data_IF_350065912215
#
_entry.id   IF_350065912215
#
_cell.length_a   1.000
_cell.length_b   1.000
_cell.length_c   1.000
_cell.angle_alpha   90.00
_cell.angle_beta   90.00
_cell.angle_gamma   90.00
#
_symmetry.space_group_name_H-M   'P 1'
#
loop_
_entity.id
_entity.type
_entity.pdbx_description
1 polymer ?
#
# COMPACT_ATOMS: atom_id res chain seq x y z
N UNK A 1 13.69 16.62 7.42
CA UNK A 1 12.48 15.19 7.28
C UNK A 1 12.43 14.85 5.82
N UNK A 2 12.47 13.51 5.30
CA UNK A 2 12.22 13.42 4.08
C UNK A 2 11.12 12.49 4.15
N UNK A 3 9.68 12.38 3.62
CA UNK A 3 8.85 11.91 3.90
C UNK A 3 8.81 11.20 2.47
N UNK A 4 8.54 9.56 2.91
CA UNK A 4 8.32 8.56 1.27
C UNK A 4 7.03 8.41 0.90
N UNK A 5 6.66 8.01 0.07
CA UNK A 5 5.18 8.08 -0.45
C UNK A 5 5.06 6.49 -1.33
N UNK A 6 4.41 5.94 -1.29
CA UNK A 6 4.05 4.67 -1.93
C UNK A 6 3.23 3.93 -2.17
N UNK A 7 2.23 3.64 -3.12
CA UNK A 7 0.96 3.75 -3.03
C UNK A 7 0.16 2.27 -4.09
N UNK A 8 -0.15 1.24 -3.23
CA UNK A 8 -0.80 0.45 -4.50
C UNK A 8 -1.97 -0.50 -3.26
N UNK A 9 -2.75 -1.34 -4.12
CA UNK A 9 -3.30 -2.28 -3.43
C UNK A 9 -3.31 -2.93 -2.32
N UNK A 10 -1.82 -3.12 -2.45
CA UNK A 10 -1.38 -4.33 -1.70
C UNK A 10 -2.17 -5.82 -1.38
N UNK A 11 -2.46 -6.37 -2.16
CA UNK A 11 -3.43 -7.65 -2.11
C UNK A 11 -3.00 -9.01 -1.43
N UNK A 12 -2.77 -9.56 -0.70
CA UNK A 12 -2.18 -10.88 -0.17
C UNK A 12 -0.52 -10.44 0.23
N UNK A 13 -0.43 -9.60 1.30
CA UNK A 13 0.59 -9.02 1.57
C UNK A 13 1.51 -10.00 1.94
N UNK A 14 2.94 -10.17 1.31
CA UNK A 14 3.69 -11.22 0.95
C UNK A 14 4.96 -10.69 1.51
N UNK A 15 6.22 -11.36 1.68
CA UNK A 15 7.34 -11.23 1.80
C UNK A 15 8.25 -10.05 0.84
N UNK A 16 8.22 -10.25 -0.50
CA UNK A 16 8.16 -9.12 -1.33
C UNK A 16 7.28 -7.90 -0.62
N UNK A 17 6.88 -7.62 -0.40
CA UNK A 17 5.97 -6.43 -0.07
C UNK A 17 6.37 -6.10 0.92
N UNK A 18 6.95 -6.74 1.98
CA UNK A 18 7.79 -6.55 3.55
C UNK A 18 9.17 -5.80 2.82
N UNK A 19 9.91 -6.52 2.30
CA UNK A 19 10.96 -6.15 1.78
C UNK A 19 11.37 -4.65 0.87
N UNK A 20 10.20 -4.67 0.29
CA UNK A 20 10.26 -3.16 -0.13
C UNK A 20 9.70 -2.03 0.86
N UNK A 21 8.67 -2.17 1.34
CA UNK A 21 8.59 -0.96 2.61
C UNK A 21 9.94 -0.96 3.64
N UNK A 22 10.36 -2.34 3.77
CA UNK A 22 11.79 -2.05 4.70
C UNK A 22 12.61 -1.12 3.79
N UNK A 23 13.39 -1.24 2.44
CA UNK A 23 13.78 -0.52 2.15
C UNK A 23 13.51 0.93 2.00
N UNK A 24 12.30 1.19 1.15
CA UNK A 24 11.80 2.60 0.74
C UNK A 24 11.84 3.64 3.05
N UNK A 25 11.46 2.14 3.91
CA UNK A 25 11.35 3.32 5.22
C UNK A 25 13.34 3.43 5.16
N UNK A 26 13.92 2.75 4.97
CA UNK A 26 15.35 3.27 5.01
C UNK A 26 16.22 4.44 4.23
N UNK A 27 15.21 5.02 2.92
CA UNK A 27 15.60 6.38 2.43
C UNK A 27 14.74 7.22 3.35
N UNK A 28 13.51 7.05 4.15
CA UNK A 28 13.12 8.26 4.62
C UNK A 28 13.40 8.04 6.36
N UNK A 29 12.56 9.45 6.77
CA UNK A 29 12.16 9.24 8.13
C UNK A 29 10.59 8.93 8.44
N UNK A 30 9.94 8.98 7.28
CA UNK A 30 8.32 9.05 7.50
C UNK A 30 7.56 8.37 6.17
N UNK A 31 7.38 7.11 6.65
CA UNK A 31 6.86 6.42 5.02
C UNK A 31 5.24 6.62 5.23
N UNK A 32 4.53 7.07 4.00
CA UNK A 32 3.06 7.03 3.80
C UNK A 32 2.72 6.28 2.90
N UNK A 33 1.87 5.26 3.11
CA UNK A 33 1.24 4.19 2.07
C UNK A 33 0.07 4.50 1.80
N UNK A 34 -0.28 4.50 0.04
CA UNK A 34 -1.47 4.93 -0.27
C UNK A 34 -2.47 3.75 -0.44
N UNK A 35 -2.98 3.39 0.13
CA UNK A 35 -3.87 1.83 -0.27
C UNK A 35 -5.29 2.33 -0.83
N UNK A 36 -5.01 1.92 -2.07
CA UNK A 36 -6.06 1.18 -3.21
C UNK A 36 -7.20 0.72 -2.70
N UNK A 37 -8.55 0.89 -3.14
CA UNK A 37 -9.87 0.01 -2.09
C UNK A 37 -9.71 -0.69 -3.69
N UNK A 38 -9.90 -0.54 -5.23
CA UNK A 38 -9.96 -1.61 -6.10
C UNK A 38 -9.01 -0.56 -7.39
N UNK A 39 -7.83 -1.49 -7.81
CA UNK A 39 -7.73 -1.57 -8.97
C UNK A 39 -8.30 -0.99 -10.68
N UNK A 40 -9.52 -2.02 -9.96
CA UNK A 40 -10.14 -1.85 -11.57
C UNK A 40 -10.78 -1.19 -11.41
N UNK A 41 -11.31 0.16 -10.85
CA UNK A 41 -12.14 1.63 -11.00
C UNK A 41 -10.98 2.12 -11.97
N UNK A 42 -9.74 2.14 -12.23
CA UNK A 42 -9.28 3.12 -12.95
C UNK A 42 -8.17 2.35 -14.08
N UNK A 43 -8.34 1.06 -13.70
CA UNK A 43 -7.11 -0.02 -15.01
C UNK A 43 -8.17 -1.29 -15.10
N UNK A 44 -8.93 -1.14 -15.35
CA UNK A 44 -10.12 -2.63 -15.20
C UNK A 44 -9.58 -3.75 -15.88
N UNK A 45 -9.02 -3.31 -17.16
CA UNK A 45 -8.35 -4.59 -18.15
C UNK A 45 -6.79 -4.80 -18.06
N UNK A 46 -6.15 -3.92 -17.07
CA UNK A 46 -4.50 -4.22 -16.36
C UNK A 46 -4.52 -4.77 -15.25
N UNK A 47 -5.81 -5.23 -14.50
CA UNK A 47 -5.78 -5.32 -13.08
C UNK A 47 -6.89 -5.99 -12.75
N UNK A 48 -6.74 -7.11 -11.85
CA UNK A 48 -7.56 -7.90 -11.30
C UNK A 48 -8.52 -7.09 -9.94
N UNK A 49 -9.10 -7.50 -9.74
CA UNK A 49 -9.62 -6.76 -8.25
C UNK A 49 -8.99 -8.07 -7.16
N UNK A 50 -9.31 -7.03 -5.82
CA UNK A 50 -8.61 -7.68 -5.03
C UNK A 50 -8.98 -8.64 -4.44
N UNK A 51 -8.16 -10.06 -4.00
CA UNK A 51 -8.81 -10.99 -3.37
C UNK A 51 -9.77 -10.69 -1.94
N UNK A 52 -8.52 -9.59 -1.28
CA UNK A 52 -8.96 -9.51 0.28
C UNK A 52 -9.58 -8.18 0.27
N UNK A 53 -10.26 -8.16 1.08
CA UNK A 53 -11.07 -7.13 1.41
C UNK A 53 -10.34 -5.69 1.40
N UNK A 54 -10.90 -4.58 1.41
CA UNK A 54 -10.02 -3.55 2.05
C UNK A 54 -9.41 -3.24 3.26
N UNK A 55 -10.26 -3.71 3.85
CA UNK A 55 -10.46 -4.28 6.20
C UNK A 55 -9.15 -5.23 6.20
N UNK A 56 -9.22 -6.06 5.54
CA UNK A 56 -8.24 -7.23 5.29
C UNK A 56 -6.56 -6.67 5.24
N UNK A 57 -6.96 -5.55 3.96
CA UNK A 57 -5.37 -4.96 3.95
C UNK A 57 -4.85 -3.55 4.55
N UNK A 58 -5.78 -3.15 4.79
CA UNK A 58 -5.48 -1.93 5.87
C UNK A 58 -4.61 -2.65 7.01
N UNK A 59 -5.59 -3.81 7.70
CA UNK A 59 -5.33 -4.22 9.24
C UNK A 59 -4.07 -4.61 8.74
N UNK A 60 -3.29 -5.60 7.84
CA UNK A 60 -2.09 -6.08 7.18
C UNK A 60 -1.16 -4.81 7.53
N UNK A 61 -1.19 -3.64 6.97
CA UNK A 61 -0.61 -2.48 6.58
C UNK A 61 -0.01 -2.32 7.75
N UNK A 62 -1.41 -2.10 8.63
CA UNK A 62 -1.08 -1.11 10.38
C UNK A 62 0.03 -2.18 10.90
N UNK A 63 -0.12 -3.60 11.10
CA UNK A 63 0.72 -3.98 11.47
C UNK A 63 2.31 -4.13 10.86
N UNK A 64 2.46 -3.23 9.96
CA UNK A 64 3.77 -3.24 9.53
C UNK A 64 4.60 -1.90 10.00
N UNK A 65 5.80 -2.88 10.90
CA UNK A 65 6.54 -1.17 11.27
C UNK A 65 7.26 -0.37 10.65
N UNK A 66 7.70 -0.97 9.91
CA UNK A 66 7.95 0.57 8.45
C UNK A 66 6.98 1.54 8.24
N UNK A 67 5.68 1.14 8.48
CA UNK A 67 4.56 1.72 7.96
C UNK A 67 4.20 3.30 8.91
N UNK A 68 4.55 4.58 8.52
CA UNK A 68 3.97 5.30 9.59
C UNK A 68 2.53 5.93 9.45
N UNK A 69 1.95 5.99 8.27
CA UNK A 69 0.73 6.16 7.87
C UNK A 69 0.35 5.53 6.55
N UNK A 70 -1.22 5.64 6.71
CA UNK A 70 -1.84 4.92 5.44
C UNK A 70 -3.02 5.77 4.99
N UNK A 71 -2.63 6.49 4.05
CA UNK A 71 -4.01 7.30 3.00
C UNK A 71 -4.83 6.05 2.56
N UNK A 72 -6.22 5.85 2.77
CA UNK A 72 -6.88 5.27 1.54
C UNK A 72 -7.76 5.88 0.30
N UNK A 73 -7.40 5.69 -0.51
CA UNK A 73 -7.78 6.28 -1.85
C UNK A 73 -8.32 5.11 -2.76
N UNK A 74 -9.55 5.85 -4.08
CA UNK A 74 -9.61 5.19 -4.66
C UNK A 74 -9.12 5.05 -6.13
N UNK A 75 -9.14 6.39 -6.83
CA UNK A 75 -8.14 6.44 -7.98
C UNK A 75 -7.12 7.26 -7.67
N UNK A 76 -6.25 7.05 -8.97
CA UNK A 76 -4.88 7.76 -8.99
C UNK A 76 -5.33 9.23 -9.71
N UNK A 77 -6.22 9.32 -9.80
CA UNK A 77 -6.55 10.39 -10.68
C UNK A 77 -7.35 11.74 -9.73
#
# INVERSE_FOLDING_TARGET
>A
MIIGFNCSCFDLFNAGHATMLKMEKQLCDYLIIGLQTDPTIDRAFEKNKPIESLYERYVKLQAIRYVDEILVYETEF
#
